data_IF_872492778913
#
_entry.id   IF_872492778913
#
_cell.length_a   1.000
_cell.length_b   1.000
_cell.length_c   1.000
_cell.angle_alpha   90.00
_cell.angle_beta   90.00
_cell.angle_gamma   90.00
#
_symmetry.space_group_name_H-M   'P 1'
#
loop_
_entity.id
_entity.type
_entity.pdbx_description
1 polymer ?
#
# COMPACT_ATOMS: atom_id res chain seq x y z
N UNK A 1 2.03 8.77 -29.04
CA UNK A 1 1.15 7.66 -28.61
C UNK A 1 1.61 8.27 -26.90
N UNK A 2 0.77 9.31 -26.45
CA UNK A 2 0.61 9.56 -25.28
C UNK A 2 0.66 8.65 -23.88
N UNK A 3 1.63 8.00 -22.93
CA UNK A 3 1.58 7.15 -21.64
C UNK A 3 0.26 7.60 -21.05
N UNK A 4 -0.81 7.64 -21.11
CA UNK A 4 -2.12 7.40 -20.00
C UNK A 4 -2.02 7.01 -18.90
N UNK A 5 -1.00 8.00 -17.91
CA UNK A 5 -0.83 7.59 -16.52
C UNK A 5 -2.16 7.66 -15.70
N UNK A 6 -2.56 6.21 -15.36
CA UNK A 6 -3.98 5.70 -14.69
C UNK A 6 -3.69 6.80 -13.31
N UNK A 7 -4.06 7.65 -12.84
CA UNK A 7 -4.16 8.90 -11.76
C UNK A 7 -5.00 8.52 -11.30
N UNK A 8 -4.79 7.37 -10.01
CA UNK A 8 -5.86 6.47 -9.62
C UNK A 8 -6.89 7.13 -8.26
N UNK A 9 -6.24 8.37 -7.48
CA UNK A 9 -6.60 9.05 -6.58
C UNK A 9 -6.48 10.93 -6.38
N UNK A 10 -7.73 11.18 -5.86
CA UNK A 10 -7.62 12.84 -6.08
C UNK A 10 -7.71 13.65 -4.38
N UNK A 11 -7.45 14.54 -3.96
CA UNK A 11 -7.24 15.54 -2.76
C UNK A 11 -8.50 15.93 -2.39
N UNK A 12 -9.23 16.36 -1.57
CA UNK A 12 -10.75 16.67 -1.16
C UNK A 12 -10.58 17.78 -2.17
N UNK A 13 -9.99 18.81 -2.50
CA UNK A 13 -9.67 20.00 -3.65
C UNK A 13 -9.70 19.50 -4.83
N UNK A 14 -9.94 17.86 -5.23
CA UNK A 14 -9.55 17.21 -7.23
C UNK A 14 -8.46 17.61 -7.48
N UNK A 15 -7.51 17.89 -6.84
CA UNK A 15 -6.03 17.79 -7.16
C UNK A 15 -5.97 16.39 -7.09
N UNK A 16 -4.60 15.45 -8.27
CA UNK A 16 -3.91 14.77 -7.95
C UNK A 16 -3.20 14.11 -5.96
N UNK A 17 -3.54 13.14 -6.45
CA UNK A 17 -3.30 13.14 -4.72
C UNK A 17 -1.19 12.55 -4.75
N UNK A 18 -0.83 13.63 -4.03
CA UNK A 18 0.13 13.18 -3.61
C UNK A 18 1.03 12.21 -2.34
N UNK A 19 2.02 12.13 -2.48
CA UNK A 19 2.55 11.23 -1.34
C UNK A 19 2.42 12.10 0.17
N UNK A 20 2.51 13.51 0.12
CA UNK A 20 2.58 14.07 1.10
C UNK A 20 1.10 14.48 1.82
N UNK A 21 -0.27 13.85 1.27
CA UNK A 21 -1.58 13.99 1.19
C UNK A 21 -1.87 12.46 1.84
N UNK A 22 -1.46 11.30 1.21
CA UNK A 22 -1.22 10.32 1.29
C UNK A 22 -0.95 10.44 3.04
N UNK A 23 0.27 10.21 3.26
CA UNK A 23 0.43 10.60 4.40
C UNK A 23 -0.53 11.41 5.50
N UNK A 24 -0.65 12.22 4.98
CA UNK A 24 -1.63 13.22 5.84
C UNK A 24 -2.48 12.11 6.39
N UNK A 25 -3.42 11.66 5.34
CA UNK A 25 -4.94 10.82 5.12
C UNK A 25 -4.85 9.68 6.43
N UNK A 26 -3.20 9.09 6.18
CA UNK A 26 -3.16 7.85 6.87
C UNK A 26 -2.53 8.63 8.17
N UNK A 27 -1.66 9.41 8.63
CA UNK A 27 -1.91 9.86 10.24
C UNK A 27 -3.19 9.85 11.17
N UNK A 28 -4.09 10.73 10.25
CA UNK A 28 -5.47 10.65 10.44
C UNK A 28 -6.06 9.33 11.17
N UNK A 29 -6.15 8.36 10.59
CA UNK A 29 -6.46 7.02 10.52
C UNK A 29 -5.86 6.45 11.65
N UNK A 30 -4.78 6.49 11.49
CA UNK A 30 -3.69 5.90 12.99
C UNK A 30 -3.87 6.09 13.72
N UNK A 31 -4.51 7.66 14.37
CA UNK A 31 -4.45 8.11 15.35
C UNK A 31 -6.29 8.16 15.68
N UNK A 32 -6.78 7.94 14.93
CA UNK A 32 -8.16 7.40 15.24
C UNK A 32 -8.67 6.28 15.39
N UNK A 33 -8.07 5.49 15.25
CA UNK A 33 -7.40 4.10 15.77
C UNK A 33 -6.56 3.83 16.64
N UNK A 34 -5.62 5.05 17.43
CA UNK A 34 -5.25 4.96 19.09
C UNK A 34 -4.00 3.95 18.84
N UNK A 35 -3.35 3.77 17.18
CA UNK A 35 -2.25 3.29 17.30
C UNK A 35 -0.44 3.79 17.17
N UNK A 36 -1.46 5.33 17.01
CA UNK A 36 -0.08 6.49 17.25
C UNK A 36 0.12 7.24 15.90
N UNK A 37 0.97 7.86 15.79
CA UNK A 37 1.26 8.69 14.52
C UNK A 37 2.68 8.31 13.99
N UNK A 38 3.49 7.40 14.76
CA UNK A 38 4.58 6.84 13.85
C UNK A 38 4.74 5.88 12.97
N UNK A 39 3.00 5.17 12.19
CA UNK A 39 3.22 4.22 11.41
C UNK A 39 3.08 5.04 10.08
N UNK A 40 3.64 4.33 9.14
CA UNK A 40 3.66 4.79 8.00
C UNK A 40 3.17 3.78 7.08
N UNK A 41 2.55 4.36 5.66
CA UNK A 41 2.12 3.38 5.26
C UNK A 41 2.83 2.11 4.70
N UNK A 42 4.63 2.50 4.58
CA UNK A 42 4.92 0.56 4.75
C UNK A 42 4.84 0.01 5.28
N UNK A 43 4.55 0.33 6.80
CA UNK A 43 4.35 -0.75 7.68
C UNK A 43 2.92 -1.95 7.26
N UNK A 44 1.99 -1.33 6.64
CA UNK A 44 0.58 -2.14 5.93
C UNK A 44 1.71 -2.76 5.47
N UNK A 45 2.29 -2.97 4.41
CA UNK A 45 2.63 -4.52 3.60
C UNK A 45 3.46 -5.36 4.56
N UNK A 46 4.17 -5.10 5.90
CA UNK A 46 4.40 -6.07 6.94
C UNK A 46 3.21 -6.61 7.45
N UNK A 47 2.18 -5.98 7.56
CA UNK A 47 1.07 -6.25 8.05
C UNK A 47 0.29 -7.51 7.04
N UNK A 48 -0.27 -6.92 6.33
CA UNK A 48 -0.75 -7.75 5.02
C UNK A 48 0.02 -9.01 5.00
N UNK A 49 1.37 -8.96 4.99
CA UNK A 49 1.86 -10.70 4.47
C UNK A 49 2.10 -11.27 5.79
N UNK A 50 1.84 -10.54 7.38
CA UNK A 50 1.27 -11.22 8.34
C UNK A 50 0.33 -12.16 8.19
N UNK A 51 -1.26 -11.11 7.84
CA UNK A 51 -2.04 -12.20 7.53
C UNK A 51 -2.19 -12.79 6.74
N UNK A 52 -1.95 -12.79 5.61
CA UNK A 52 -1.73 -13.63 4.49
C UNK A 52 -1.51 -14.81 4.97
N UNK A 53 0.02 -14.73 5.50
CA UNK A 53 0.86 -16.08 6.21
C UNK A 53 -0.27 -16.86 7.28
N UNK A 54 -1.13 -16.08 8.28
CA UNK A 54 -1.67 -16.62 8.99
C UNK A 54 -2.86 -17.20 8.70
N UNK A 55 -3.56 -16.49 7.52
CA UNK A 55 -4.82 -17.58 6.93
C UNK A 55 -3.85 -18.78 5.61
N UNK A 56 -2.40 -19.35 5.96
CA UNK A 56 -2.00 -20.14 4.98
C UNK A 56 -2.22 -20.12 3.81
N UNK A 57 -2.19 -18.36 3.11
CA UNK A 57 -1.81 -18.61 2.05
C UNK A 57 -0.41 -18.60 1.36
N UNK A 58 -0.40 -19.78 0.48
CA UNK A 58 1.22 -19.85 0.05
C UNK A 58 1.92 -18.58 -0.79
N UNK A 59 3.48 -18.95 -0.15
CA UNK A 59 4.13 -17.62 -0.16
C UNK A 59 4.93 -17.29 -1.48
N UNK A 60 4.55 -18.15 -2.51
CA UNK A 60 4.29 -17.47 -4.29
C UNK A 60 3.45 -16.49 -4.43
N UNK A 61 2.48 -16.84 -3.90
CA UNK A 61 0.99 -16.07 -3.87
C UNK A 61 1.29 -14.91 -3.31
N UNK A 62 1.52 -14.74 -2.25
CA UNK A 62 1.83 -13.94 -1.30
C UNK A 62 2.83 -12.46 -2.21
N UNK A 63 4.03 -13.12 -2.59
CA UNK A 63 4.98 -12.77 -2.99
C UNK A 63 4.46 -12.32 -4.83
N UNK A 64 3.14 -12.83 -5.39
CA UNK A 64 2.74 -12.40 -6.51
C UNK A 64 1.87 -11.08 -5.98
N UNK A 65 1.30 -11.48 -5.11
CA UNK A 65 0.17 -9.95 -4.69
C UNK A 65 1.21 -8.94 -4.20
N UNK A 66 2.24 -8.94 -3.61
CA UNK A 66 3.33 -7.81 -3.33
C UNK A 66 3.58 -7.19 -4.29
N UNK A 67 3.75 -7.72 -6.09
CA UNK A 67 4.43 -7.55 -6.87
C UNK A 67 6.08 -7.84 -6.92
N UNK A 68 6.32 -8.74 -6.28
CA UNK A 68 7.68 -9.13 -6.25
C UNK A 68 7.27 -10.20 -7.73
N UNK A 69 8.70 -9.36 -8.63
CA UNK A 69 9.11 -10.27 -9.62
C UNK A 69 9.84 -10.90 -9.92
N UNK A 70 9.07 -12.40 -9.61
CA UNK A 70 10.29 -13.89 -10.07
C UNK A 70 11.20 -13.26 -11.15
N UNK A 71 12.45 -13.57 -11.15
CA UNK A 71 12.69 -13.52 -12.08
C UNK A 71 12.84 -14.92 -12.94
N UNK A 72 11.76 -14.90 -14.07
CA UNK A 72 11.16 -15.76 -14.82
C UNK A 72 12.70 -17.21 -15.16
N UNK A 73 12.40 -18.19 -14.27
CA UNK A 73 13.63 -19.14 -14.22
C UNK A 73 13.26 -19.80 -15.72
N UNK A 74 13.91 -19.60 -16.86
CA UNK A 74 14.30 -19.83 -18.26
C UNK A 74 14.87 -21.27 -18.34
#
# INVERSE_FOLDING_TARGET
>A
MVATAVRRGCSATGRPLDAANGRRGFRLITRKAGIGESWSPRELRHSFVSIMSDGRVPIEAIADLCGHSSPTHR
#
